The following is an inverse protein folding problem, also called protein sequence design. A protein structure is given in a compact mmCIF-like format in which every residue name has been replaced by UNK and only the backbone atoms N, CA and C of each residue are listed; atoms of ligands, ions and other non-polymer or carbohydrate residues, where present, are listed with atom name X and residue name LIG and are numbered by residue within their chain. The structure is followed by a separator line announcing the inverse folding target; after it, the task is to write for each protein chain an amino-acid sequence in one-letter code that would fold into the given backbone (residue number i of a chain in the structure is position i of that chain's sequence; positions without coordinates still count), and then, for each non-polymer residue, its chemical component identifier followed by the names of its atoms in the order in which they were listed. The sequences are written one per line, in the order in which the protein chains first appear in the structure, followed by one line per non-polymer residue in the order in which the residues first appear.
data_IF_817513778975
#
_entry.id   IF_817513778975
#
_cell.length_a   1.000
_cell.length_b   1.000
_cell.length_c   1.000
_cell.angle_alpha   90.00
_cell.angle_beta   90.00
_cell.angle_gamma   90.00
#
_symmetry.space_group_name_H-M   'P 1'
#
loop_
_entity.id
_entity.type
_entity.pdbx_description
1 polymer ?
#
# COMPACT_ATOMS: atom_id res chain seq x y z
N UNK A 1 -11.73 -24.89 -3.24
CA UNK A 1 -10.43 -24.61 -3.78
C UNK A 1 -10.90 -23.14 -3.05
N UNK A 2 -10.41 -21.98 -2.21
CA UNK A 2 -10.67 -21.22 -1.79
C UNK A 2 -10.52 -20.34 -3.53
N UNK A 3 -11.49 -19.12 -3.77
CA UNK A 3 -11.34 -18.44 -4.67
C UNK A 3 -10.56 -17.01 -4.84
N UNK A 4 -9.52 -17.01 -5.07
CA UNK A 4 -8.28 -15.68 -5.07
C UNK A 4 -8.91 -14.87 -5.97
N UNK A 5 -9.73 -14.17 -4.61
CA UNK A 5 -10.20 -13.08 -5.70
C UNK A 5 -9.39 -11.82 -5.43
N UNK A 6 -9.00 -10.92 -6.40
CA UNK A 6 -8.29 -10.22 -6.57
C UNK A 6 -8.65 -8.63 -5.61
N UNK A 7 -7.92 -8.26 -4.92
CA UNK A 7 -7.96 -7.37 -3.77
C UNK A 7 -8.48 -6.11 -4.36
N UNK A 8 -9.39 -5.41 -3.71
CA UNK A 8 -10.55 -4.39 -4.02
C UNK A 8 -9.66 -3.22 -4.76
N UNK A 9 -8.61 -2.94 -3.83
CA UNK A 9 -7.47 -1.47 -4.28
C UNK A 9 -6.98 -2.02 -5.34
N UNK A 10 -6.13 -3.47 -5.55
CA UNK A 10 -5.28 -3.66 -6.68
C UNK A 10 -6.32 -3.59 -8.21
N UNK A 11 -7.67 -3.90 -7.86
CA UNK A 11 -8.48 -3.62 -9.12
C UNK A 11 -8.81 -2.71 -9.80
N UNK A 12 -9.35 -1.58 -8.29
CA UNK A 12 -8.89 -0.17 -8.84
C UNK A 12 -8.26 0.80 -8.99
N UNK A 13 -6.50 0.45 -8.78
CA UNK A 13 -5.89 0.57 -9.39
C UNK A 13 -5.82 0.51 -10.78
N UNK A 14 -5.75 -0.52 -11.15
CA UNK A 14 -5.71 -1.24 -12.70
C UNK A 14 -6.79 -0.31 -13.82
N UNK A 15 -7.71 -0.41 -13.42
CA UNK A 15 -8.97 0.11 -13.89
C UNK A 15 -9.22 1.48 -13.98
N UNK A 16 -8.63 2.42 -12.86
CA UNK A 16 -9.49 3.93 -12.84
C UNK A 16 -7.94 4.31 -12.79
N UNK A 17 -7.08 4.43 -11.92
CA UNK A 17 -5.81 5.28 -11.48
C UNK A 17 -5.05 5.20 -12.26
N UNK A 18 -4.33 4.28 -13.19
CA UNK A 18 -3.10 3.96 -14.43
C UNK A 18 -4.00 4.59 -15.56
N UNK A 19 -5.22 4.97 -15.35
CA UNK A 19 -5.81 5.71 -16.81
C UNK A 19 -5.83 7.18 -16.61
N UNK A 20 -6.08 7.83 -15.09
CA UNK A 20 -6.53 8.64 -15.10
C UNK A 20 -4.48 9.71 -14.68
N UNK A 21 -3.98 9.05 -14.21
CA UNK A 21 -2.66 8.95 -13.99
C UNK A 21 -1.79 9.62 -15.61
N UNK A 22 -2.39 8.61 -16.36
CA UNK A 22 -1.52 8.34 -18.31
C UNK A 22 -1.66 9.80 -18.46
N UNK A 23 -3.12 10.12 -18.19
CA UNK A 23 -3.85 11.42 -19.27
C UNK A 23 -3.02 12.52 -18.15
N UNK A 24 -3.60 12.80 -16.61
CA UNK A 24 -2.89 13.58 -15.80
C UNK A 24 -1.40 14.01 -16.35
N UNK A 25 -0.46 13.38 -16.38
CA UNK A 25 1.21 13.29 -16.60
C UNK A 25 1.89 12.96 -17.99
N UNK A 26 1.00 12.76 -19.25
CA UNK A 26 1.09 12.38 -20.46
C UNK A 26 2.21 11.07 -20.94
N UNK A 27 1.90 9.86 -20.12
CA UNK A 27 3.03 9.25 -19.75
C UNK A 27 2.64 8.02 -21.22
N UNK A 28 4.27 8.44 -21.70
CA UNK A 28 3.98 7.52 -23.53
C UNK A 28 4.39 6.14 -23.36
N UNK A 29 5.03 5.62 -21.89
CA UNK A 29 4.94 3.92 -21.79
C UNK A 29 4.41 3.87 -20.65
N UNK A 30 3.17 2.65 -20.89
CA UNK A 30 2.61 2.22 -19.54
C UNK A 30 3.67 1.67 -17.94
N UNK A 31 5.09 1.07 -18.15
CA UNK A 31 5.66 1.04 -17.51
C UNK A 31 6.37 2.29 -16.71
N UNK A 32 5.81 3.59 -17.01
CA UNK A 32 6.55 5.00 -16.50
C UNK A 32 4.90 5.21 -15.39
N UNK A 33 4.19 4.65 -15.12
CA UNK A 33 3.27 4.43 -14.41
C UNK A 33 3.62 4.39 -12.84
N UNK A 34 3.78 5.01 -12.02
CA UNK A 34 4.23 5.14 -10.42
C UNK A 34 3.09 3.12 -10.03
N UNK A 35 4.11 3.23 -9.17
CA UNK A 35 3.09 1.78 -8.58
C UNK A 35 3.57 1.92 -7.11
N UNK A 36 2.72 1.27 -6.32
CA UNK A 36 3.22 1.20 -4.67
C UNK A 36 3.64 -0.17 -5.15
N UNK A 37 5.05 0.08 -4.40
CA UNK A 37 6.23 -1.46 -3.96
C UNK A 37 5.89 -1.97 -2.21
N UNK A 38 5.98 -0.97 -1.27
CA UNK A 38 5.93 -1.55 -0.43
C UNK A 38 4.79 -0.45 0.62
N UNK A 39 4.49 -0.91 1.56
CA UNK A 39 4.26 0.18 3.09
C UNK A 39 4.92 -0.57 4.00
N UNK A 40 5.59 0.11 4.40
CA UNK A 40 6.45 0.20 5.61
C UNK A 40 5.87 0.57 7.08
N UNK A 41 5.35 -0.36 7.92
CA UNK A 41 4.62 0.48 8.93
C UNK A 41 5.85 0.30 10.09
N UNK A 42 6.24 1.72 10.29
CA UNK A 42 7.09 1.81 11.24
C UNK A 42 6.00 2.35 13.35
N UNK A 43 5.80 1.85 13.75
CA UNK A 43 5.25 1.87 14.86
C UNK A 43 6.21 2.14 16.31
N UNK A 44 6.92 3.99 16.69
CA UNK A 44 7.52 4.61 17.35
C UNK A 44 6.96 4.34 18.87
N UNK A 45 8.13 3.39 19.97
CA UNK A 45 7.18 3.06 21.32
C UNK A 45 8.08 3.91 22.62
N UNK A 46 8.17 4.63 22.23
CA UNK A 46 9.27 5.72 22.88
C UNK A 46 9.62 5.17 24.73
N UNK A 47 8.64 4.72 24.88
CA UNK A 47 8.42 4.05 26.29
C UNK A 47 8.55 2.29 26.84
N UNK A 48 8.48 1.94 25.03
CA UNK A 48 8.30 0.09 25.47
C UNK A 48 9.66 -0.40 26.23
N UNK A 49 10.96 0.59 25.99
CA UNK A 49 12.35 -0.53 27.46
C UNK A 49 11.92 -1.00 28.79
N UNK A 50 10.11 0.16 28.99
CA UNK A 50 10.22 0.40 30.54
C UNK A 50 8.92 -0.75 30.66
N UNK A 51 8.14 -1.18 29.87
CA UNK A 51 6.69 -1.33 29.93
C UNK A 51 6.33 -2.29 28.81
N UNK A 52 6.36 -3.82 28.85
CA UNK A 52 6.35 -4.51 28.02
C UNK A 52 4.80 -4.67 27.62
N UNK A 53 4.45 -4.42 28.70
CA UNK A 53 2.56 -4.43 27.95
C UNK A 53 2.07 -3.53 27.20
N UNK A 54 3.17 -2.36 26.83
CA UNK A 54 3.18 -1.35 25.58
C UNK A 54 3.44 -2.16 24.61
N UNK A 55 4.45 -2.70 24.29
CA UNK A 55 4.75 -3.29 23.31
C UNK A 55 3.67 -4.77 22.93
N UNK A 56 3.13 -5.18 23.60
CA UNK A 56 1.57 -5.92 23.06
C UNK A 56 0.93 -5.44 22.72
N UNK A 57 0.12 -4.13 23.33
CA UNK A 57 -0.99 -3.51 22.60
C UNK A 57 -0.64 -3.14 20.97
N UNK A 58 0.52 -2.92 20.88
CA UNK A 58 1.13 -2.29 19.60
C UNK A 58 1.00 -3.22 18.41
N UNK A 59 1.12 -4.07 19.20
CA UNK A 59 1.20 -5.44 17.87
C UNK A 59 0.02 -5.95 17.38
#
# INVERSE_FOLDING_TARGET
MAERKAPRLLRHYRDHVQSALKEQFGFKNPHQIPKIEKVVVNVGVGEAPKDQKLLDSVL
#
